data_IF_360238772518
#
_entry.id   IF_360238772518
#
_cell.length_a   1.000
_cell.length_b   1.000
_cell.length_c   1.000
_cell.angle_alpha   90.00
_cell.angle_beta   90.00
_cell.angle_gamma   90.00
#
_symmetry.space_group_name_H-M   'P 1'
#
loop_
_entity.id
_entity.type
_entity.pdbx_description
1 polymer ?
#
# COMPACT_ATOMS: atom_id res chain seq x y z
N UNK A 1 -13.05 28.94 15.47
CA UNK A 1 -12.33 29.26 14.14
C UNK A 1 -11.86 30.86 13.82
N UNK A 2 -10.96 31.26 13.16
CA UNK A 2 -10.46 32.76 13.28
C UNK A 2 -10.13 32.17 11.47
N UNK A 3 -11.08 32.79 10.56
CA UNK A 3 -10.16 32.66 9.10
C UNK A 3 -9.02 33.41 8.82
N UNK A 4 -7.75 32.73 8.94
CA UNK A 4 -6.51 33.21 8.35
C UNK A 4 -6.75 34.30 7.08
N UNK A 5 -6.19 35.54 7.10
CA UNK A 5 -6.90 36.41 6.26
C UNK A 5 -5.72 36.33 4.89
N UNK A 6 -6.08 35.56 4.45
CA UNK A 6 -5.06 34.95 2.62
C UNK A 6 -5.42 36.53 2.10
N UNK A 7 -4.64 37.45 1.78
CA UNK A 7 -5.26 38.57 0.74
C UNK A 7 -5.40 38.04 -0.57
N UNK A 8 -6.59 37.62 -0.48
CA UNK A 8 -7.31 37.14 -1.94
C UNK A 8 -7.92 38.36 -2.76
N UNK A 9 -7.63 37.94 -3.98
CA UNK A 9 -8.67 38.86 -4.89
C UNK A 9 -10.12 39.05 -4.10
N UNK A 10 -10.77 39.65 -4.14
CA UNK A 10 -12.10 40.09 -3.56
C UNK A 10 -13.15 39.31 -5.29
N UNK A 11 -14.10 38.23 -4.69
CA UNK A 11 -15.25 38.10 -5.73
C UNK A 11 -14.62 36.16 -6.39
N UNK A 12 -14.05 35.54 -5.83
CA UNK A 12 -14.60 34.72 -6.64
C UNK A 12 -14.24 33.40 -5.31
N UNK A 13 -15.31 32.73 -5.36
CA UNK A 13 -15.01 31.26 -4.35
C UNK A 13 -14.29 30.73 -4.38
N UNK A 14 -13.48 30.44 -4.91
CA UNK A 14 -12.20 29.88 -5.43
C UNK A 14 -10.84 30.38 -4.89
N UNK A 15 -9.84 30.21 -3.66
CA UNK A 15 -9.20 30.52 -3.44
C UNK A 15 -7.84 29.63 -3.81
N UNK A 16 -6.81 30.24 -4.42
CA UNK A 16 -5.63 29.50 -4.76
C UNK A 16 -4.18 29.93 -4.28
N UNK A 17 -3.78 29.39 -3.76
CA UNK A 17 -2.20 29.56 -3.22
C UNK A 17 -1.25 28.68 -4.10
N UNK A 18 -0.04 28.91 -4.41
CA UNK A 18 0.95 28.63 -4.87
C UNK A 18 2.78 28.40 -4.02
N UNK A 19 3.02 27.36 -4.02
CA UNK A 19 4.26 27.03 -2.70
C UNK A 19 5.04 26.14 -3.77
N UNK A 20 5.96 26.71 -3.77
CA UNK A 20 7.38 26.26 -4.29
C UNK A 20 8.11 25.49 -3.20
N UNK A 21 8.80 24.18 -3.79
CA UNK A 21 9.65 23.53 -3.08
C UNK A 21 10.87 22.83 -3.55
N UNK A 22 11.18 21.77 -2.98
CA UNK A 22 12.38 21.23 -3.74
C UNK A 22 12.14 20.24 -5.19
N UNK A 23 11.21 19.39 -5.15
CA UNK A 23 10.76 18.40 -5.84
C UNK A 23 9.72 17.90 -6.03
N UNK A 24 9.51 17.13 -6.85
CA UNK A 24 7.51 16.61 -6.84
C UNK A 24 7.18 15.77 -6.05
N UNK A 25 6.14 15.18 -5.56
CA UNK A 25 5.97 14.25 -4.89
C UNK A 25 6.47 13.17 -5.45
N UNK A 26 6.40 12.39 -5.24
CA UNK A 26 6.77 10.79 -5.07
C UNK A 26 6.24 9.30 -5.20
N UNK A 27 5.99 9.30 -3.90
CA UNK A 27 5.48 8.38 -3.26
C UNK A 27 4.11 8.96 -2.36
N UNK A 28 2.96 8.16 -2.11
CA UNK A 28 2.35 8.36 -1.12
C UNK A 28 2.23 7.38 0.12
N UNK A 29 3.41 6.54 0.03
CA UNK A 29 3.38 6.03 1.49
C UNK A 29 4.87 6.04 2.21
N UNK A 30 4.92 7.10 3.01
CA UNK A 30 5.95 7.77 3.39
C UNK A 30 6.75 6.83 4.16
N UNK A 31 5.81 5.67 4.76
CA UNK A 31 6.45 4.84 6.02
C UNK A 31 7.52 3.68 5.29
N UNK A 32 7.71 3.59 4.26
CA UNK A 32 8.58 2.71 3.42
C UNK A 32 9.86 3.43 3.56
N UNK A 33 11.33 2.58 3.09
CA UNK A 33 12.06 2.79 2.93
C UNK A 33 12.76 3.71 1.91
N UNK A 34 12.12 3.19 0.50
CA UNK A 34 11.69 3.96 -0.78
C UNK A 34 11.26 5.37 -0.97
N UNK A 35 10.04 5.59 0.24
CA UNK A 35 9.10 6.52 -0.03
C UNK A 35 9.40 7.61 1.14
N UNK A 36 10.36 7.45 2.15
CA UNK A 36 10.74 8.43 3.26
C UNK A 36 11.06 9.54 2.32
N UNK A 37 10.45 10.42 2.49
CA UNK A 37 11.02 12.23 2.05
C UNK A 37 9.64 13.11 2.26
N UNK A 38 10.85 14.40 2.75
CA UNK A 38 10.01 15.50 3.35
C UNK A 38 8.85 15.82 1.62
N UNK A 39 9.41 15.95 0.79
CA UNK A 39 8.56 15.73 -0.77
C UNK A 39 6.98 15.40 -0.81
N UNK A 40 6.86 14.39 0.17
CA UNK A 40 5.81 13.31 0.65
C UNK A 40 5.13 13.44 1.48
N UNK A 41 5.74 13.98 2.76
CA UNK A 41 5.16 14.51 4.15
C UNK A 41 4.60 15.93 4.07
N UNK A 42 4.70 16.76 3.13
CA UNK A 42 4.45 18.20 3.02
C UNK A 42 2.94 18.08 2.38
N UNK A 43 2.46 17.13 1.02
CA UNK A 43 1.02 17.21 0.51
C UNK A 43 0.69 15.83 1.37
N UNK A 44 1.58 14.66 1.64
CA UNK A 44 0.40 14.02 2.93
C UNK A 44 0.03 14.62 3.88
N UNK A 45 0.83 15.55 4.57
CA UNK A 45 0.56 16.52 5.38
C UNK A 45 -1.00 17.12 5.21
N UNK A 46 -1.43 17.60 4.36
CA UNK A 46 -2.40 18.61 3.62
C UNK A 46 -3.65 17.81 2.95
N UNK A 47 -3.49 16.27 2.58
CA UNK A 47 -4.42 15.20 2.43
C UNK A 47 -4.77 14.48 3.35
N UNK A 48 -3.90 13.81 4.33
CA UNK A 48 -4.80 13.25 5.06
C UNK A 48 -4.81 13.82 6.46
N UNK A 49 -6.06 12.72 7.29
CA UNK A 49 -6.35 13.48 8.55
C UNK A 49 -5.93 12.51 9.53
N UNK A 50 -5.39 12.82 10.54
CA UNK A 50 -5.23 12.16 11.79
C UNK A 50 -5.18 12.53 13.33
N UNK A 51 -5.12 11.41 14.17
CA UNK A 51 -5.66 11.76 15.67
C UNK A 51 -4.80 13.36 16.35
N UNK A 52 -3.73 13.37 15.78
CA UNK A 52 -3.19 14.73 16.05
C UNK A 52 -2.52 15.44 14.80
N UNK A 53 -2.28 16.66 15.08
CA UNK A 53 -2.07 17.75 14.13
C UNK A 53 -0.82 18.97 14.64
N UNK A 54 -0.25 19.45 13.66
CA UNK A 54 0.50 20.83 14.76
C UNK A 54 -0.45 21.95 14.14
N UNK A 55 -0.61 22.78 14.76
CA UNK A 55 -1.48 24.09 14.99
C UNK A 55 -0.18 25.11 14.68
N UNK A 56 -0.89 26.63 14.25
CA UNK A 56 -0.13 27.57 13.83
C UNK A 56 0.92 28.02 15.13
N UNK A 57 0.85 27.82 16.17
CA UNK A 57 1.62 27.86 17.28
C UNK A 57 2.92 26.64 17.22
N UNK A 58 3.08 25.52 16.15
CA UNK A 58 3.82 24.65 16.33
C UNK A 58 3.74 23.61 17.38
N UNK A 59 2.36 23.73 18.34
CA UNK A 59 2.02 22.31 19.11
C UNK A 59 1.53 21.49 18.25
N UNK A 60 1.69 20.11 19.05
CA UNK A 60 1.12 19.29 18.75
C UNK A 60 -0.38 18.89 19.63
N UNK A 61 -1.49 19.18 18.91
CA UNK A 61 -2.51 19.26 18.99
C UNK A 61 -3.43 17.97 19.23
N UNK A 62 -4.29 17.53 19.54
CA UNK A 62 -5.21 16.27 19.32
C UNK A 62 -6.69 16.76 18.25
N UNK A 63 -6.80 16.10 16.73
CA UNK A 63 -7.72 16.39 16.26
C UNK A 63 -9.02 15.92 16.71
N UNK A 64 -9.75 16.20 17.79
CA UNK A 64 -11.20 15.76 18.05
C UNK A 64 -12.26 15.62 17.03
N UNK A 65 -12.05 16.54 15.97
CA UNK A 65 -13.06 16.02 15.12
C UNK A 65 -12.75 14.73 13.90
N UNK A 66 -11.67 14.65 14.19
CA UNK A 66 -11.29 12.95 13.80
C UNK A 66 -11.34 11.85 14.97
N UNK A 67 -11.51 12.23 15.81
CA UNK A 67 -11.66 10.83 17.13
C UNK A 67 -11.14 11.58 18.56
N UNK A 68 -11.25 10.30 18.92
CA UNK A 68 -10.52 10.36 20.94
C UNK A 68 -9.91 9.40 21.03
N UNK A 69 -8.86 9.54 22.48
CA UNK A 69 -7.96 8.17 23.30
C UNK A 69 -8.70 8.05 24.44
N UNK A 70 -8.26 7.12 24.80
CA UNK A 70 -8.65 7.44 26.28
C UNK A 70 -8.00 5.97 26.58
N UNK A 71 -7.28 6.20 28.05
CA UNK A 71 -6.57 5.05 29.09
C UNK A 71 -7.50 3.94 29.21
N UNK A 72 -7.94 3.01 29.22
CA UNK A 72 -8.87 2.02 29.80
C UNK A 72 -7.69 0.94 30.86
N UNK A 73 -6.52 0.35 30.69
CA UNK A 73 -6.27 0.14 31.75
C UNK A 73 -4.39 0.64 31.54
N UNK A 74 -3.49 0.82 32.43
CA UNK A 74 -2.26 0.99 32.59
C UNK A 74 -1.27 -0.60 32.46
N UNK A 75 -1.87 -0.91 33.34
CA UNK A 75 -0.93 -2.81 33.10
C UNK A 75 -2.03 -3.92 33.26
N UNK A 76 -2.03 -4.35 31.99
CA UNK A 76 -1.27 -3.71 30.53
C UNK A 76 -1.93 -2.80 30.59
N UNK A 77 -1.01 -2.16 29.55
CA UNK A 77 -1.56 -0.57 28.70
C UNK A 77 -2.73 -1.17 27.43
N UNK A 78 -4.03 -0.76 27.72
CA UNK A 78 -5.03 -1.05 27.10
C UNK A 78 -5.33 0.62 26.72
N UNK A 79 -6.13 1.24 25.44
CA UNK A 79 -6.14 2.24 24.73
C UNK A 79 -7.35 2.22 24.20
N UNK A 80 -8.21 2.64 23.85
CA UNK A 80 -9.38 2.90 23.28
C UNK A 80 -9.21 4.15 22.30
N UNK A 81 -9.43 3.73 20.93
CA UNK A 81 -9.67 5.08 19.99
C UNK A 81 -11.39 4.34 19.78
N UNK A 82 -11.60 5.69 19.83
CA UNK A 82 -12.52 6.07 19.59
C UNK A 82 -12.55 7.20 17.61
N UNK A 83 -13.25 6.68 16.50
CA UNK A 83 -13.46 7.52 15.11
C UNK A 83 -14.69 8.32 15.40
N UNK A 84 -15.23 9.59 15.07
CA UNK A 84 -16.02 10.22 15.39
C UNK A 84 -16.79 10.06 14.16
N UNK A 85 -18.17 10.29 14.34
CA UNK A 85 -19.30 10.14 13.14
C UNK A 85 -18.92 10.91 12.14
N UNK A 86 -18.58 10.50 10.54
CA UNK A 86 -18.96 11.48 9.30
C UNK A 86 -17.83 11.57 9.06
N UNK A 87 -16.56 11.37 9.48
CA UNK A 87 -14.87 11.08 9.49
C UNK A 87 -15.42 9.96 8.32
N UNK A 88 -15.03 10.44 6.84
CA UNK A 88 -14.96 9.87 5.83
C UNK A 88 -13.69 10.05 4.64
N UNK A 89 -13.51 8.76 4.54
CA UNK A 89 -12.33 8.90 2.88
C UNK A 89 -13.38 10.00 2.14
N UNK A 90 -12.52 10.34 0.92
CA UNK A 90 -12.69 11.30 -0.19
C UNK A 90 -13.46 10.31 -1.20
N UNK A 91 -13.63 8.96 -1.02
CA UNK A 91 -14.37 8.42 -1.74
C UNK A 91 -16.16 8.17 -0.84
N UNK A 92 -16.25 8.99 0.17
CA UNK A 92 -17.49 8.61 1.31
C UNK A 92 -17.35 7.20 1.63
N UNK A 93 -16.43 6.53 1.59
CA UNK A 93 -16.26 5.40 2.46
C UNK A 93 -15.72 5.32 4.24
N UNK A 94 -16.74 5.43 5.01
CA UNK A 94 -16.29 5.65 6.52
C UNK A 94 -15.04 5.16 6.94
N UNK A 95 -14.27 5.68 7.80
CA UNK A 95 -13.27 5.70 8.39
C UNK A 95 -13.50 4.58 9.65
N UNK A 96 -12.81 3.07 9.83
CA UNK A 96 -13.22 2.71 11.04
C UNK A 96 -12.04 1.72 11.49
N UNK A 97 -12.09 0.74 12.41
CA UNK A 97 -11.18 0.10 13.09
C UNK A 97 -10.30 -0.51 12.37
N UNK A 98 -10.78 -1.30 10.77
CA UNK A 98 -10.02 -1.73 10.01
C UNK A 98 -8.88 -1.03 9.78
N UNK A 99 -9.10 0.68 9.27
CA UNK A 99 -8.05 1.54 9.06
C UNK A 99 -7.18 1.75 9.79
N UNK A 100 -7.31 1.82 11.09
CA UNK A 100 -6.33 2.00 12.58
C UNK A 100 -5.96 0.96 12.36
N UNK A 101 -6.53 -0.39 11.94
CA UNK A 101 -5.50 -1.88 11.95
C UNK A 101 -4.72 -1.63 11.22
N UNK A 102 -4.78 -1.10 9.78
CA UNK A 102 -4.06 -1.14 8.74
C UNK A 102 -3.18 -0.28 8.50
N UNK A 103 -3.09 0.99 9.23
CA UNK A 103 -2.33 1.41 9.37
C UNK A 103 -1.18 0.47 10.78
N UNK A 104 -1.18 0.20 11.43
CA UNK A 104 -0.69 -0.50 12.79
C UNK A 104 -0.24 -1.60 12.01
N UNK A 105 -0.81 -2.14 11.64
CA UNK A 105 -0.52 -4.00 11.08
C UNK A 105 0.67 -4.07 10.41
N UNK A 106 1.24 -3.66 9.14
CA UNK A 106 2.30 -3.47 8.21
C UNK A 106 3.46 -3.26 9.25
N UNK A 107 3.12 -2.36 10.00
CA UNK A 107 4.52 -1.40 10.39
C UNK A 107 4.94 -2.56 11.78
N UNK A 108 4.06 -3.27 11.83
CA UNK A 108 4.88 -4.24 13.21
C UNK A 108 5.66 -5.44 12.52
N UNK A 109 6.58 -6.05 12.97
CA UNK A 109 6.86 -7.03 12.43
C UNK A 109 6.38 -8.05 12.52
N UNK A 110 5.80 -8.37 13.47
CA UNK A 110 4.75 -9.59 13.96
C UNK A 110 3.81 -10.24 13.17
N UNK A 111 2.94 -9.07 12.31
CA UNK A 111 1.84 -9.21 11.41
C UNK A 111 2.08 -10.64 10.28
N UNK A 112 3.19 -10.45 9.99
CA UNK A 112 3.86 -11.36 9.11
C UNK A 112 4.06 -12.52 8.96
N UNK A 113 3.76 -13.20 10.03
CA UNK A 113 4.40 -14.73 10.41
C UNK A 113 3.30 -15.38 10.39
N UNK A 114 2.83 -15.76 9.01
CA UNK A 114 2.12 -17.04 9.02
C UNK A 114 2.97 -17.76 8.02
N UNK A 115 4.07 -18.18 8.95
CA UNK A 115 5.49 -19.29 7.73
C UNK A 115 4.22 -20.34 7.02
N UNK A 116 4.20 -20.44 5.97
CA UNK A 116 3.07 -21.77 5.01
C UNK A 116 4.13 -22.53 5.45
N UNK A 117 3.35 -23.31 6.62
CA UNK A 117 4.27 -24.70 6.38
C UNK A 117 4.11 -25.46 5.33
N UNK A 118 5.04 -25.37 4.42
CA UNK A 118 4.99 -26.46 2.95
C UNK A 118 4.58 -27.69 3.74
N UNK A 119 3.72 -28.32 4.09
CA UNK A 119 3.08 -29.96 4.06
C UNK A 119 3.68 -30.50 2.80
N UNK A 120 4.63 -30.80 3.08
CA UNK A 120 5.23 -31.77 1.66
C UNK A 120 4.85 -32.67 1.81
N UNK A 121 3.92 -33.20 1.35
CA UNK A 121 3.22 -34.32 0.93
C UNK A 121 4.14 -35.18 0.09
N UNK A 122 5.27 -35.75 0.96
CA UNK A 122 5.52 -36.96 0.30
C UNK A 122 4.79 -37.70 -0.18
N UNK A 123 3.86 -37.81 -1.63
CA UNK A 123 3.66 -38.88 -1.74
C UNK A 123 4.19 -40.25 -1.82
N UNK A 124 4.53 -41.05 -1.06
CA UNK A 124 5.59 -42.60 -0.85
C UNK A 124 4.70 -43.04 -2.33
N UNK A 125 5.93 -43.23 -3.44
CA UNK A 125 5.14 -43.74 -4.59
C UNK A 125 5.30 -45.03 -4.00
N UNK A 126 3.66 -45.42 -4.58
CA UNK A 126 3.41 -46.85 -3.70
C UNK A 126 3.79 -47.69 -4.76
N UNK A 127 4.97 -48.43 -4.52
CA UNK A 127 6.01 -49.52 -5.82
C UNK A 127 4.77 -50.05 -6.52
N UNK A 128 4.70 -49.80 -7.37
CA UNK A 128 4.26 -50.73 -8.68
C UNK A 128 4.93 -52.06 -8.41
N UNK A 129 4.13 -53.20 -8.31
CA UNK A 129 4.54 -54.09 -8.14
C UNK A 129 4.63 -54.88 -9.78
N UNK A 130 6.01 -55.76 -10.06
CA UNK A 130 6.42 -55.71 -11.23
C UNK A 130 5.19 -57.34 -12.03
N UNK A 131 4.05 -56.59 -12.73
CA UNK A 131 3.19 -57.61 -13.82
C UNK A 131 3.91 -57.38 -14.71
N UNK A 132 4.12 -59.10 -15.35
CA UNK A 132 4.79 -59.48 -16.12
C UNK A 132 4.45 -59.11 -17.69
N UNK A 133 4.94 -58.96 -18.40
CA UNK A 133 5.07 -58.09 -19.77
C UNK A 133 4.14 -59.50 -20.53
N UNK A 134 2.71 -58.92 -21.01
CA UNK A 134 2.42 -59.36 -22.24
C UNK A 134 1.85 -57.87 -23.32
N UNK A 135 1.97 -58.06 -24.70
CA UNK A 135 1.03 -57.34 -25.44
C UNK A 135 1.42 -56.00 -25.74
N UNK A 136 1.89 -55.32 -27.09
CA UNK A 136 2.04 -54.81 -28.02
C UNK A 136 2.40 -53.27 -27.55
N UNK A 137 2.78 -52.61 -28.40
CA UNK A 137 3.79 -51.15 -28.16
C UNK A 137 2.79 -50.09 -28.55
N UNK A 138 2.22 -49.75 -27.67
CA UNK A 138 1.52 -47.87 -27.61
C UNK A 138 2.63 -47.03 -27.73
N UNK A 139 2.38 -46.12 -28.82
CA UNK A 139 2.87 -44.68 -29.45
C UNK A 139 3.60 -44.23 -28.49
N UNK A 140 4.72 -43.17 -28.02
CA UNK A 140 4.78 -42.28 -27.44
C UNK A 140 4.29 -40.76 -27.96
N UNK A 141 3.46 -40.31 -27.03
CA UNK A 141 2.97 -39.10 -27.64
C UNK A 141 4.18 -37.55 -28.06
N UNK A 142 4.70 -37.43 -29.05
CA UNK A 142 5.18 -36.35 -29.35
C UNK A 142 4.94 -34.81 -28.73
N UNK A 143 5.76 -34.48 -28.04
CA UNK A 143 5.58 -33.02 -27.32
C UNK A 143 6.57 -32.29 -28.25
N UNK A 144 5.83 -31.20 -29.44
CA UNK A 144 6.27 -30.69 -30.40
C UNK A 144 6.53 -28.82 -29.20
N UNK A 145 7.93 -28.52 -29.03
CA UNK A 145 8.25 -27.16 -28.73
C UNK A 145 8.09 -26.23 -30.02
N UNK A 146 7.33 -25.51 -30.26
CA UNK A 146 7.17 -24.57 -31.39
C UNK A 146 8.56 -23.63 -30.77
N UNK A 147 9.74 -23.55 -30.60
CA UNK A 147 10.57 -22.08 -30.72
C UNK A 147 10.52 -21.36 -31.96
N UNK A 148 9.57 -20.61 -32.42
CA UNK A 148 9.37 -19.98 -33.26
C UNK A 148 10.75 -18.82 -33.28
N UNK A 149 11.75 -19.00 -33.52
CA UNK A 149 12.91 -17.93 -33.94
C UNK A 149 12.66 -17.25 -35.13
N UNK A 150 11.73 -16.29 -35.09
CA UNK A 150 12.31 -14.61 -36.07
C UNK A 150 13.30 -14.28 -35.97
N UNK A 151 14.48 -14.41 -36.94
CA UNK A 151 15.46 -14.04 -37.92
C UNK A 151 15.09 -12.94 -38.63
N UNK A 152 15.56 -11.32 -38.17
CA UNK A 152 14.87 -10.16 -39.12
C UNK A 152 16.53 -10.19 -39.91
N UNK A 153 16.30 -10.09 -40.94
CA UNK A 153 16.78 -9.83 -42.07
C UNK A 153 17.78 -7.97 -42.15
N UNK A 154 19.01 -8.03 -41.79
CA UNK A 154 19.62 -7.04 -42.30
C UNK A 154 19.49 -6.32 -43.49
N UNK A 155 19.17 -5.68 -43.93
CA UNK A 155 19.57 -4.55 -45.14
C UNK A 155 20.31 -3.24 -45.44
N UNK A 156 21.23 -3.03 -45.89
CA UNK A 156 22.23 -2.08 -45.92
C UNK A 156 21.49 -0.74 -46.27
N UNK A 157 22.20 0.71 -45.53
CA UNK A 157 22.10 1.84 -45.83
C UNK A 157 22.05 2.13 -47.37
N UNK A 158 21.92 3.47 -48.07
CA UNK A 158 22.31 4.30 -48.73
C UNK A 158 21.16 5.68 -48.86
N UNK A 159 21.75 6.74 -48.85
CA UNK A 159 21.07 8.00 -48.94
C UNK A 159 21.70 8.40 -50.81
N UNK A 160 21.38 9.24 -51.34
CA UNK A 160 20.89 10.74 -51.02
C UNK A 160 19.19 10.76 -51.22
#
# INVERSE_FOLDING_TARGET
MLDPEVAGVEGSDTQSVTVGWNQPMFSQNNLTAAGNATANANILYLTQSAFFYYNDALELVMNEDFGTIETVSEDPLTVKLTIQDGVTWSDGTPVDAADLILMWGPATPSSATSTPTRSRRTRTATRCSPRTRSGSPARAPSWSSSRSSRRSPRTAARSP
#
